data_IF_434146982865
#
_entry.id   IF_434146982865
#
_cell.length_a   1.000
_cell.length_b   1.000
_cell.length_c   1.000
_cell.angle_alpha   90.00
_cell.angle_beta   90.00
_cell.angle_gamma   90.00
#
_symmetry.space_group_name_H-M   'P 1'
#
loop_
_entity.id
_entity.type
_entity.pdbx_description
1 polymer ?
#
# COMPACT_ATOMS: atom_id res chain seq x y z
N UNK A 1 -21.07 -10.68 7.97
CA UNK A 1 -20.07 -10.20 8.38
C UNK A 1 -20.15 -9.28 9.24
N UNK A 2 -19.35 -8.66 10.77
CA UNK A 2 -19.77 -7.76 11.61
C UNK A 2 -19.01 -6.32 10.67
N UNK A 3 -19.63 -5.54 10.88
CA UNK A 3 -19.09 -4.17 10.80
C UNK A 3 -18.09 -3.66 11.36
N UNK A 4 -17.22 -3.02 10.72
CA UNK A 4 -16.24 -2.88 11.90
C UNK A 4 -15.98 -0.87 11.39
N UNK A 5 -15.87 -0.35 12.40
CA UNK A 5 -15.46 0.79 12.26
C UNK A 5 -13.97 1.27 12.32
N UNK A 6 -13.68 2.65 11.59
CA UNK A 6 -12.39 2.75 11.23
C UNK A 6 -11.54 2.72 12.75
N UNK A 7 -12.21 3.09 13.98
CA UNK A 7 -11.66 3.56 15.33
C UNK A 7 -11.41 2.07 15.37
N UNK A 8 -12.24 1.13 15.42
CA UNK A 8 -11.63 -0.48 15.44
C UNK A 8 -11.17 -1.33 15.26
N UNK A 9 -10.59 -0.53 14.03
CA UNK A 9 -9.19 -1.05 12.89
C UNK A 9 -7.67 -0.54 13.61
N UNK A 10 -7.73 1.21 14.06
CA UNK A 10 -6.77 1.77 14.47
C UNK A 10 -6.13 0.47 15.76
N UNK A 11 -7.20 -0.20 16.41
CA UNK A 11 -6.65 -1.09 17.40
C UNK A 11 -6.07 -2.55 17.27
N UNK A 12 -5.37 -2.79 15.97
CA UNK A 12 -5.35 -3.69 15.54
C UNK A 12 -3.83 -3.22 15.29
N UNK A 13 -2.54 -4.25 15.72
CA UNK A 13 -1.22 -4.57 15.87
C UNK A 13 -0.83 -3.58 14.08
N UNK A 14 -0.10 -2.82 14.41
CA UNK A 14 0.63 -1.56 13.01
C UNK A 14 0.10 -0.82 12.09
N UNK A 15 -1.84 -0.99 12.47
CA UNK A 15 -2.71 -0.19 12.39
C UNK A 15 -2.20 0.79 11.49
N UNK A 16 -2.24 1.65 9.66
CA UNK A 16 -1.95 3.02 9.63
C UNK A 16 -3.16 3.92 9.50
N UNK A 17 -3.13 4.33 10.66
CA UNK A 17 -3.82 6.09 10.61
C UNK A 17 -4.02 7.07 9.36
N UNK A 18 -5.00 7.26 9.14
CA UNK A 18 -5.36 8.50 7.98
C UNK A 18 -4.00 9.36 7.75
N UNK A 19 -3.99 10.32 8.74
CA UNK A 19 -2.93 11.37 8.76
C UNK A 19 -1.31 10.65 9.01
N UNK A 20 -0.83 9.41 9.42
CA UNK A 20 0.50 9.37 8.83
C UNK A 20 0.08 8.51 7.57
N UNK A 21 -0.88 8.15 6.94
CA UNK A 21 -1.08 7.49 5.63
C UNK A 21 -0.94 8.77 4.73
N UNK A 22 -1.57 10.16 4.74
CA UNK A 22 -1.33 11.20 4.22
C UNK A 22 -0.31 11.66 3.92
N UNK A 23 0.61 11.99 5.08
CA UNK A 23 1.76 12.17 5.39
C UNK A 23 2.87 11.73 4.22
N UNK A 24 2.70 10.19 4.59
CA UNK A 24 3.81 9.37 3.76
C UNK A 24 3.45 9.39 2.04
N UNK A 25 2.24 9.44 1.86
CA UNK A 25 1.84 10.00 0.53
C UNK A 25 2.41 11.36 -0.16
N UNK A 26 2.50 11.87 1.00
CA UNK A 26 2.72 13.78 0.09
C UNK A 26 4.28 13.44 0.15
N UNK A 27 5.04 13.01 1.45
CA UNK A 27 6.67 12.76 1.58
C UNK A 27 6.53 12.32 -0.29
N UNK A 28 6.37 11.08 -0.42
CA UNK A 28 6.65 10.17 -1.81
C UNK A 28 6.55 11.51 -2.89
N UNK A 29 5.05 12.09 -2.98
CA UNK A 29 4.87 13.35 -4.23
C UNK A 29 6.04 14.25 -4.08
N UNK A 30 6.54 14.56 -2.92
CA UNK A 30 7.59 15.63 -2.89
C UNK A 30 8.69 15.10 -3.49
N UNK A 31 9.00 13.52 -2.78
CA UNK A 31 10.63 13.05 -3.57
C UNK A 31 10.51 12.85 -5.07
N UNK A 32 9.17 12.35 -5.57
CA UNK A 32 9.26 12.08 -7.12
C UNK A 32 9.80 13.17 -8.31
N UNK A 33 9.37 14.45 -7.56
CA UNK A 33 9.54 16.10 -8.35
C UNK A 33 9.25 15.65 -9.62
N UNK A 34 9.66 16.23 -10.74
CA UNK A 34 9.52 15.47 -12.62
C UNK A 34 10.11 15.08 -13.17
N UNK A 35 11.02 13.52 -11.73
CA UNK A 35 11.84 12.67 -13.00
C UNK A 35 11.14 11.44 -13.55
N UNK A 36 10.99 11.69 -14.73
CA UNK A 36 10.19 10.39 -15.51
C UNK A 36 9.88 9.27 -15.29
N UNK A 37 11.46 8.39 -14.40
CA UNK A 37 11.25 7.31 -14.22
C UNK A 37 10.87 7.20 -12.75
N UNK A 38 11.37 8.00 -11.86
CA UNK A 38 10.16 8.41 -10.67
C UNK A 38 8.70 8.00 -11.14
N UNK A 39 8.07 8.84 -11.87
CA UNK A 39 6.88 8.95 -12.19
C UNK A 39 6.60 7.39 -12.59
N UNK A 40 6.99 6.84 -13.54
CA UNK A 40 6.89 5.98 -14.25
C UNK A 40 6.80 4.28 -12.83
N UNK A 41 7.93 4.94 -12.08
CA UNK A 41 8.02 3.59 -11.29
C UNK A 41 6.60 4.20 -9.92
N UNK A 42 6.21 5.09 -9.90
CA UNK A 42 5.10 5.51 -9.14
C UNK A 42 3.85 5.05 -9.80
N UNK A 43 3.42 4.88 -11.01
CA UNK A 43 2.49 4.92 -12.21
C UNK A 43 2.18 3.23 -11.76
N UNK A 44 3.10 2.26 -11.36
CA UNK A 44 3.66 1.09 -11.36
C UNK A 44 3.32 0.55 -9.91
N UNK A 45 3.62 1.08 -9.13
CA UNK A 45 2.87 1.08 -7.75
C UNK A 45 1.60 1.73 -6.93
N UNK A 46 0.93 2.66 -8.10
CA UNK A 46 -0.18 2.62 -7.89
C UNK A 46 -1.17 1.79 -8.67
N UNK A 47 -0.64 0.96 -9.92
CA UNK A 47 -1.29 0.28 -10.51
C UNK A 47 -1.41 -1.21 -9.09
N UNK A 48 -0.49 -1.20 -8.87
CA UNK A 48 -0.45 -3.15 -8.00
C UNK A 48 -1.50 -2.63 -6.41
N UNK A 49 -1.38 -1.24 -6.19
CA UNK A 49 -2.34 -0.80 -5.68
C UNK A 49 -3.51 -1.15 -5.03
N UNK A 50 -3.67 -0.79 -6.55
CA UNK A 50 -5.81 -0.43 -7.41
C UNK A 50 -6.05 -2.15 -7.10
N UNK A 51 -5.03 -2.44 -7.83
CA UNK A 51 -5.03 -4.34 -7.99
C UNK A 51 -5.27 -5.05 -6.73
N UNK A 52 -4.16 -4.55 -5.90
CA UNK A 52 -4.71 -5.30 -4.43
C UNK A 52 -5.69 -4.85 -3.53
N UNK A 53 -6.06 -3.68 -3.34
CA UNK A 53 -7.21 -2.91 -2.83
C UNK A 53 -8.42 -3.54 -3.57
N UNK A 54 -8.35 -3.94 -4.81
CA UNK A 54 -9.89 -4.57 -5.31
C UNK A 54 -9.94 -6.16 -4.39
N UNK A 55 -9.20 -6.90 -4.26
CA UNK A 55 -8.89 -8.28 -3.36
C UNK A 55 -9.25 -7.93 -1.91
N UNK A 56 -8.35 -7.07 -1.64
CA UNK A 56 -8.84 -6.70 0.07
C UNK A 56 -10.55 -6.02 0.30
N UNK A 57 -11.07 -5.26 -0.53
CA UNK A 57 -12.63 -4.72 -0.75
C UNK A 57 -12.89 -5.48 -0.52
N UNK A 58 -13.19 -6.83 -1.61
CA UNK A 58 -13.91 -8.05 -1.45
C UNK A 58 -13.71 -9.11 -0.94
N UNK A 59 -12.43 -8.86 -0.30
CA UNK A 59 -12.35 -10.30 0.74
C UNK A 59 -13.72 -10.99 1.84
N UNK A 60 -13.93 -9.58 2.56
CA UNK A 60 -14.74 -9.99 3.37
C UNK A 60 -15.87 -10.44 2.69
N UNK A 61 -16.57 -10.07 1.54
CA UNK A 61 -17.39 -10.19 1.16
C UNK A 61 -17.72 -11.80 0.22
N UNK A 62 -16.40 -12.19 -0.03
CA UNK A 62 -16.27 -14.02 -0.45
C UNK A 62 -16.96 -14.79 0.89
N UNK A 63 -17.32 -15.45 0.22
CA UNK A 63 -17.18 -17.24 0.98
C UNK A 63 -15.94 -17.83 0.66
N UNK A 64 -16.01 -19.16 1.76
CA UNK A 64 -14.97 -19.61 1.88
C UNK A 64 -14.34 -20.82 0.88
N UNK A 65 -14.92 -20.79 -0.04
CA UNK A 65 -14.16 -21.67 -1.06
C UNK A 65 -13.84 -20.37 -1.85
N UNK A 66 -14.43 -19.29 -2.63
CA UNK A 66 -13.76 -18.10 -3.46
C UNK A 66 -12.63 -17.73 -2.76
N UNK A 67 -12.39 -17.40 -1.14
CA UNK A 67 -11.52 -17.26 -0.45
C UNK A 67 -10.23 -18.16 -0.14
N UNK A 68 -10.29 -19.59 -0.38
CA UNK A 68 -9.25 -20.48 -0.86
C UNK A 68 -9.04 -20.29 -2.33
N UNK A 69 -9.93 -20.34 -3.09
CA UNK A 69 -9.69 -19.58 -4.36
C UNK A 69 -8.68 -18.80 -5.09
N UNK A 70 -8.70 -17.52 -4.26
CA UNK A 70 -8.46 -16.46 -4.40
C UNK A 70 -7.11 -15.95 -3.73
N UNK A 71 -6.95 -16.75 -2.51
CA UNK A 71 -5.91 -16.78 -1.56
C UNK A 71 -4.45 -16.45 -2.27
N UNK A 72 -4.16 -17.35 -3.23
CA UNK A 72 -2.83 -17.26 -3.41
C UNK A 72 -3.20 -16.11 -4.82
N UNK A 73 -3.97 -15.70 -5.28
CA UNK A 73 -3.89 -13.77 -6.28
C UNK A 73 -3.97 -13.01 -5.87
N UNK A 74 -4.23 -13.11 -4.19
CA UNK A 74 -4.35 -12.07 -3.40
C UNK A 74 -2.74 -11.86 -2.74
N UNK A 75 -2.07 -13.20 -2.59
CA UNK A 75 -1.14 -12.76 -1.34
C UNK A 75 0.04 -12.38 -2.86
N UNK A 76 -0.07 -12.94 -4.09
CA UNK A 76 1.01 -12.51 -5.41
C UNK A 76 0.63 -11.55 -5.72
N UNK A 77 -0.95 -10.58 -5.69
CA UNK A 77 -1.10 -9.54 -5.42
C UNK A 77 -0.49 -8.09 -4.54
N UNK A 78 -0.32 -8.92 -3.18
CA UNK A 78 0.56 -8.31 -2.33
C UNK A 78 1.56 -8.12 -2.31
N UNK A 79 2.43 -9.23 -2.51
CA UNK A 79 3.68 -9.17 -3.07
C UNK A 79 3.88 -7.89 -3.94
N UNK A 80 3.57 -8.21 -4.83
CA UNK A 80 3.52 -7.58 -6.49
C UNK A 80 3.91 -5.55 -5.04
N UNK A 81 2.78 -5.15 -5.03
CA UNK A 81 2.24 -4.01 -4.43
C UNK A 81 3.97 -3.54 -3.76
N UNK A 82 4.58 -4.75 -2.83
CA UNK A 82 5.52 -4.86 -1.56
C UNK A 82 6.57 -4.75 -2.54
N UNK A 83 6.96 -5.35 -3.89
CA UNK A 83 8.21 -5.33 -4.27
C UNK A 83 8.10 -3.87 -5.41
N UNK A 84 6.69 -3.48 -5.83
CA UNK A 84 6.96 -1.86 -6.03
C UNK A 84 7.40 -0.84 -5.19
N UNK A 85 6.88 -0.97 -3.86
CA UNK A 85 7.08 -0.05 -3.17
C UNK A 85 8.48 0.13 -2.79
N UNK A 86 8.95 -0.75 -2.71
CA UNK A 86 10.42 -0.87 -2.69
C UNK A 86 11.15 -0.55 -3.70
N UNK A 87 11.00 -1.11 -5.08
CA UNK A 87 11.97 -0.30 -5.88
C UNK A 87 11.43 1.35 -6.00
N UNK A 88 10.75 1.89 -6.23
CA UNK A 88 10.42 3.15 -5.95
C UNK A 88 11.11 3.52 -4.34
N UNK A 89 11.55 3.21 -3.25
CA UNK A 89 12.57 3.55 -2.64
C UNK A 89 13.55 3.59 -2.73
N UNK A 90 13.78 2.14 -3.52
CA UNK A 90 15.46 2.38 -3.91
C UNK A 90 16.04 3.44 -4.88
N UNK A 91 14.98 3.54 -5.98
CA UNK A 91 14.88 3.98 -6.73
C UNK A 91 15.69 5.73 -6.31
N UNK A 92 14.68 6.21 -5.41
CA UNK A 92 14.35 7.77 -5.33
C UNK A 92 15.37 7.79 -4.24
N UNK A 93 16.27 6.43 -3.60
CA UNK A 93 17.57 6.78 -2.39
C UNK A 93 18.88 6.79 -3.43
N UNK A 94 18.70 6.17 -4.41
CA UNK A 94 19.91 5.92 -5.76
C UNK A 94 19.89 7.72 -6.21
N UNK A 95 18.40 8.54 -6.36
CA UNK A 95 18.33 9.57 -6.53
C UNK A 95 19.34 10.73 -5.60
N UNK A 96 19.52 10.33 -4.36
CA UNK A 96 20.13 10.92 -3.30
C UNK A 96 19.01 11.73 -2.37
N UNK A 97 17.36 10.72 -2.57
CA UNK A 97 16.15 11.35 -1.95
C UNK A 97 15.85 11.22 -0.43
N UNK A 98 15.84 11.10 0.59
CA UNK A 98 15.64 10.72 1.82
C UNK A 98 14.75 9.55 2.02
N UNK A 99 13.96 9.12 1.38
CA UNK A 99 12.93 7.97 1.54
C UNK A 99 12.73 7.74 2.45
N UNK A 100 12.47 8.64 4.05
CA UNK A 100 12.14 8.43 5.23
C UNK A 100 10.51 7.64 5.30
N UNK A 101 9.60 7.85 4.44
CA UNK A 101 8.59 7.47 4.87
C UNK A 101 8.61 5.85 4.38
N UNK A 102 9.67 5.26 3.86
CA UNK A 102 9.63 3.59 3.65
C UNK A 102 10.23 3.53 4.76
N UNK A 103 10.77 3.87 5.89
CA UNK A 103 11.20 3.04 7.28
C UNK A 103 10.02 3.26 7.94
N UNK A 104 9.36 4.23 7.65
CA UNK A 104 8.04 4.35 8.66
C UNK A 104 7.26 3.32 8.55
N UNK A 105 6.99 2.94 7.03
CA UNK A 105 6.04 2.30 6.96
C UNK A 105 6.61 0.76 7.32
N UNK A 106 7.74 0.57 7.64
CA UNK A 106 8.36 -0.76 8.31
C UNK A 106 8.84 -1.46 7.68
N UNK A 107 9.76 -2.67 7.47
CA UNK A 107 9.94 -3.94 6.87
C UNK A 107 9.54 -4.98 7.70
N UNK A 108 8.94 -5.94 6.26
CA UNK A 108 8.44 -7.26 6.77
C UNK A 108 9.81 -7.82 7.85
N UNK A 109 10.58 -7.72 7.24
CA UNK A 109 11.77 -8.63 7.85
C UNK A 109 12.16 -8.62 9.00
N UNK A 110 11.78 -7.47 9.80
CA UNK A 110 11.66 -6.43 10.89
C UNK A 110 10.98 -6.67 11.61
N UNK A 111 9.28 -6.82 10.96
CA UNK A 111 8.12 -7.36 11.54
C UNK A 111 7.37 -7.72 10.97
N UNK A 112 6.30 -8.88 10.66
CA UNK A 112 5.61 -9.54 9.60
C UNK A 112 4.40 -8.53 9.86
N UNK A 113 3.99 -8.23 11.00
CA UNK A 113 2.60 -7.19 10.53
C UNK A 113 2.87 -5.62 9.43
N UNK A 114 4.09 -5.25 9.54
CA UNK A 114 4.60 -4.14 8.32
C UNK A 114 4.41 -4.88 6.79
N UNK A 115 4.16 -6.04 6.70
CA UNK A 115 3.86 -6.61 5.32
C UNK A 115 1.91 -6.21 5.46
N UNK A 116 1.17 -5.96 6.56
CA UNK A 116 -0.04 -5.58 6.99
C UNK A 116 -0.32 -4.08 6.29
N UNK A 117 1.07 -3.23 7.27
CA UNK A 117 0.35 -1.57 7.11
C UNK A 117 1.03 -1.73 5.83
N UNK A 118 2.05 -2.37 4.76
CA UNK A 118 2.35 -1.85 3.68
C UNK A 118 1.01 -1.80 2.72
N UNK A 119 -0.04 -3.14 2.78
CA UNK A 119 -1.00 -3.14 2.48
C UNK A 119 -2.36 -2.55 2.37
N UNK A 120 -2.11 -1.74 4.02
CA UNK A 120 -3.03 -0.60 4.19
C UNK A 120 -2.86 0.45 3.39
N UNK A 121 -0.87 1.01 3.03
CA UNK A 121 -0.87 2.24 2.74
C UNK A 121 -1.63 1.93 1.43
N UNK A 122 -0.94 1.06 0.26
CA UNK A 122 -1.79 0.74 -0.70
C UNK A 122 -2.74 0.89 -1.48
N UNK A 123 -3.89 0.44 0.16
CA UNK A 123 -5.27 0.39 0.32
C UNK A 123 -5.48 2.26 0.14
N UNK A 124 -4.80 2.85 0.95
CA UNK A 124 -4.78 4.37 0.71
C UNK A 124 -4.33 5.17 -0.87
N UNK A 125 -3.53 4.78 -1.04
CA UNK A 125 -3.41 5.23 -2.41
C UNK A 125 -3.95 4.65 -3.47
N UNK A 126 -4.56 3.46 -3.35
CA UNK A 126 -6.18 3.20 -4.68
C UNK A 126 -7.36 3.99 -3.90
N UNK A 127 -7.03 4.48 -2.92
CA UNK A 127 -8.67 5.34 -2.41
C UNK A 127 -8.55 6.90 -3.05
N UNK A 128 -6.96 7.38 -2.82
CA UNK A 128 -6.58 8.77 -3.03
C UNK A 128 -7.09 8.31 -4.62
N UNK A 129 -6.13 7.66 -5.42
CA UNK A 129 -6.89 7.39 -7.17
C UNK A 129 -7.90 7.06 -7.33
N UNK A 130 -8.62 6.75 -7.10
CA UNK A 130 -10.04 6.62 -6.80
C UNK A 130 -10.95 7.64 -6.79
N UNK A 131 -11.12 8.93 -6.00
CA UNK A 131 -11.22 9.95 -5.74
C UNK A 131 -11.12 11.07 -6.28
N UNK A 132 -9.90 10.67 -6.92
CA UNK A 132 -9.09 11.65 -8.53
C UNK A 132 -10.17 11.43 -9.63
N UNK A 133 -9.83 10.03 -9.62
CA UNK A 133 -11.12 9.69 -10.88
C UNK A 133 -12.08 10.18 -11.32
N UNK A 134 -12.58 11.21 -10.90
CA UNK A 134 -14.23 12.13 -10.64
C UNK A 134 -14.40 12.87 -11.67
#
# INVERSE_FOLDING_TARGET
MKPVTFEEYLKTPKSLDFDTARNLHREIIGELGADPDALELYEELLAASVKYAGFRARWLLLSWEEKAEQDASRTASHDALIVKCNQLARYLKMQGKETGWRDVLGYEENDRYNRKRLGDFGCFLAFVNGINGR
#
